data_IF_526268511018
#
_entry.id   IF_526268511018
#
_cell.length_a   1.000
_cell.length_b   1.000
_cell.length_c   1.000
_cell.angle_alpha   90.00
_cell.angle_beta   90.00
_cell.angle_gamma   90.00
#
_symmetry.space_group_name_H-M   'P 1'
#
loop_
_entity.id
_entity.type
_entity.pdbx_description
1 polymer ?
#
# COMPACT_ATOMS: atom_id res chain seq x y z
N UNK A 1 -18.38 6.07 -0.95
CA UNK A 1 -18.10 4.85 -2.05
C UNK A 1 -18.34 3.57 -0.82
N UNK A 2 -18.56 2.77 -1.48
CA UNK A 2 -18.58 1.59 -0.58
C UNK A 2 -17.42 0.89 -0.04
N UNK A 3 -17.52 -0.11 1.44
CA UNK A 3 -15.79 -0.40 1.83
C UNK A 3 -15.31 -1.35 0.63
N UNK A 4 -16.32 -2.10 0.01
CA UNK A 4 -15.79 -3.11 -0.71
C UNK A 4 -15.12 -2.69 -1.71
N UNK A 5 -15.09 -1.09 -2.57
CA UNK A 5 -14.99 -0.91 -4.13
C UNK A 5 -13.77 -0.29 -3.63
N UNK A 6 -13.61 0.37 -2.14
CA UNK A 6 -12.21 1.08 -1.86
C UNK A 6 -11.62 -0.28 -1.82
N UNK A 7 -11.88 -1.36 -1.35
CA UNK A 7 -10.60 -2.54 -0.89
C UNK A 7 -10.20 -2.90 -2.11
N UNK A 8 -11.35 -3.09 -3.11
CA UNK A 8 -10.69 -3.65 -4.64
C UNK A 8 -9.74 -2.86 -5.30
N UNK A 9 -9.95 -1.24 -5.37
CA UNK A 9 -9.23 -0.20 -5.34
C UNK A 9 -7.96 -0.49 -4.78
N UNK A 10 -8.03 -0.51 -3.75
CA UNK A 10 -6.63 -0.32 -3.28
C UNK A 10 -5.35 -1.77 -3.38
N UNK A 11 -6.29 -3.15 -3.81
CA UNK A 11 -5.50 -3.72 -3.75
C UNK A 11 -4.94 -4.33 -5.35
N UNK A 12 -5.41 -3.21 -5.99
CA UNK A 12 -5.56 -3.25 -7.26
C UNK A 12 -3.69 -2.05 -7.35
N UNK A 13 -4.32 -1.09 -6.61
CA UNK A 13 -3.07 -0.19 -6.14
C UNK A 13 -1.62 -0.87 -6.14
N UNK A 14 -2.08 -1.70 -4.50
CA UNK A 14 -1.10 -2.52 -4.09
C UNK A 14 -0.71 -3.42 -5.13
N UNK A 15 -1.09 -3.89 -5.92
CA UNK A 15 -0.41 -5.24 -7.26
C UNK A 15 0.32 -3.97 -7.86
N UNK A 16 -0.23 -3.20 -8.35
CA UNK A 16 0.85 -2.19 -9.04
C UNK A 16 2.35 -1.47 -8.75
N UNK A 17 1.60 -1.19 -7.28
CA UNK A 17 2.93 -0.80 -6.48
C UNK A 17 4.05 -1.51 -6.10
N UNK A 18 3.42 -3.23 -5.58
CA UNK A 18 4.54 -3.85 -4.76
C UNK A 18 4.62 -4.77 -5.51
N UNK A 19 3.62 -5.28 -6.77
CA UNK A 19 3.93 -6.30 -7.46
C UNK A 19 2.65 -7.07 -7.08
N UNK A 20 2.12 -8.24 -7.89
CA UNK A 20 1.54 -9.74 -7.76
C UNK A 20 1.16 -9.94 -6.20
N UNK A 21 2.34 -10.42 -6.03
CA UNK A 21 2.75 -11.44 -4.73
C UNK A 21 2.33 -10.35 -3.34
N UNK A 22 2.26 -9.46 -3.77
CA UNK A 22 1.80 -8.04 -1.94
C UNK A 22 -0.04 -8.26 -2.02
N UNK A 23 -0.63 -8.67 -3.33
CA UNK A 23 -2.05 -8.17 -3.12
C UNK A 23 -2.98 -9.07 -2.52
N UNK A 24 -3.99 -9.37 -3.39
CA UNK A 24 -5.41 -9.76 -2.82
C UNK A 24 -5.04 -11.25 -1.60
N UNK A 25 -4.13 -12.11 -2.62
CA UNK A 25 -3.72 -13.84 -1.95
C UNK A 25 -3.20 -13.04 -0.75
N UNK A 26 -1.98 -12.60 -0.78
CA UNK A 26 -1.32 -12.27 0.56
C UNK A 26 -2.15 -11.57 1.43
N UNK A 27 -2.52 -10.96 1.52
CA UNK A 27 -3.36 -10.02 2.30
C UNK A 27 -4.72 -10.77 3.00
N UNK A 28 -5.33 -11.84 2.23
CA UNK A 28 -6.33 -12.72 3.00
C UNK A 28 -5.50 -14.02 3.36
N UNK A 29 -4.19 -14.37 2.95
CA UNK A 29 -3.83 -15.73 3.82
C UNK A 29 -3.17 -14.94 5.01
N UNK A 30 -2.98 -14.17 5.78
CA UNK A 30 -3.00 -13.72 6.91
C UNK A 30 -4.04 -14.07 7.79
N UNK A 31 -3.50 -14.09 9.59
CA UNK A 31 -4.43 -14.16 10.50
C UNK A 31 -5.12 -13.40 10.66
N UNK A 32 -6.09 -14.04 11.55
CA UNK A 32 -7.96 -13.15 11.81
C UNK A 32 -7.25 -11.84 11.95
N UNK A 33 -6.21 -11.56 12.70
CA UNK A 33 -5.83 -10.41 13.45
C UNK A 33 -5.24 -9.39 12.57
N UNK A 34 -4.30 -10.25 11.89
CA UNK A 34 -3.23 -9.70 11.04
C UNK A 34 -4.19 -9.19 9.63
N UNK A 35 -4.69 -9.58 9.77
CA UNK A 35 -6.01 -9.73 7.76
C UNK A 35 -6.38 -8.59 8.15
N UNK A 36 -6.92 -8.15 9.05
CA UNK A 36 -7.98 -7.06 9.37
C UNK A 36 -7.30 -5.88 9.33
N UNK A 37 -6.13 -5.90 9.78
CA UNK A 37 -4.93 -4.77 9.89
C UNK A 37 -4.56 -4.78 8.13
N UNK A 38 -4.46 -5.56 7.66
CA UNK A 38 -4.04 -5.18 5.91
C UNK A 38 -5.09 -4.98 5.31
N UNK A 39 -6.62 -5.31 5.48
CA UNK A 39 -7.41 -4.63 4.92
C UNK A 39 -7.62 -3.11 4.97
N UNK A 40 -7.45 -2.83 6.35
CA UNK A 40 -7.19 -2.03 6.68
C UNK A 40 -6.87 -0.46 5.99
N UNK A 41 -5.77 -1.42 6.19
CA UNK A 41 -4.30 -0.94 5.35
C UNK A 41 -4.33 -0.74 4.01
N UNK A 42 -4.90 -1.48 3.09
CA UNK A 42 -5.66 -1.87 1.88
C UNK A 42 -6.30 -1.02 1.03
N UNK A 43 -7.27 -0.82 2.25
CA UNK A 43 -8.49 0.40 2.05
C UNK A 43 -8.35 1.84 1.98
N UNK A 44 -6.99 2.43 2.73
CA UNK A 44 -7.27 3.47 3.06
C UNK A 44 -6.02 3.90 2.85
N UNK A 45 -4.86 3.15 3.06
CA UNK A 45 -3.43 3.90 2.41
C UNK A 45 -3.38 3.51 0.91
N UNK A 46 -3.53 2.08 0.58
CA UNK A 46 -3.95 2.04 -0.52
C UNK A 46 -4.69 2.26 -1.82
N UNK A 47 -5.93 2.74 -1.08
CA UNK A 47 -7.53 2.90 -1.52
C UNK A 47 -7.85 4.39 -1.87
N UNK A 48 -7.41 5.10 -0.28
CA UNK A 48 -7.94 6.47 -0.60
C UNK A 48 -6.61 7.16 -0.47
N UNK A 49 -5.58 6.98 -0.02
CA UNK A 49 -4.47 8.02 -0.04
C UNK A 49 -3.72 7.88 -1.13
N UNK A 50 -3.13 6.47 -0.99
CA UNK A 50 -2.19 6.23 -3.02
C UNK A 50 -2.80 6.28 -3.59
N UNK A 51 -4.55 6.42 -4.01
CA UNK A 51 -5.80 6.18 -5.06
C UNK A 51 -5.76 7.90 -5.35
N UNK A 52 -5.31 9.03 -4.30
CA UNK A 52 -6.00 10.46 -5.09
C UNK A 52 -4.95 11.17 -6.08
N UNK A 53 -5.49 11.80 -6.65
CA UNK A 53 -4.91 12.02 -7.91
C UNK A 53 -4.26 13.52 -7.89
N UNK A 54 -4.20 14.37 -6.48
CA UNK A 54 -3.68 15.40 -6.15
C UNK A 54 -2.22 15.27 -6.15
N UNK A 55 -1.65 14.09 -6.08
CA UNK A 55 -0.14 14.12 -5.99
C UNK A 55 0.58 13.29 -6.92
N UNK A 56 1.39 13.37 -7.95
CA UNK A 56 2.07 12.22 -8.54
C UNK A 56 2.42 10.96 -7.67
N UNK A 57 2.22 9.51 -8.12
CA UNK A 57 2.69 8.35 -7.02
C UNK A 57 4.08 8.34 -6.85
N UNK A 58 4.43 8.94 -7.98
CA UNK A 58 6.19 9.03 -7.78
C UNK A 58 6.80 9.88 -6.83
N UNK A 59 6.41 10.87 -6.67
CA UNK A 59 6.68 12.01 -5.70
C UNK A 59 6.14 11.23 -4.41
N UNK A 60 4.86 11.06 -4.21
CA UNK A 60 4.91 10.14 -2.74
C UNK A 60 5.48 8.81 -2.44
N UNK A 61 5.61 8.35 -3.21
CA UNK A 61 7.14 7.31 -2.90
C UNK A 61 8.22 8.08 -2.98
N UNK A 62 8.68 9.17 -3.03
CA UNK A 62 9.84 10.02 -2.89
C UNK A 62 9.42 10.34 -1.36
N UNK A 63 8.98 10.94 -1.41
CA UNK A 63 8.67 11.38 0.60
C UNK A 63 8.69 10.35 1.18
N UNK A 64 7.92 9.00 0.64
CA UNK A 64 7.45 8.12 1.70
C UNK A 64 9.21 7.37 1.83
N UNK A 65 10.19 7.46 0.78
CA UNK A 65 11.32 7.09 1.16
C UNK A 65 11.75 7.63 1.94
N UNK A 66 12.40 9.06 1.61
CA UNK A 66 13.02 10.09 2.59
C UNK A 66 12.75 9.99 3.99
N UNK A 67 11.18 9.89 4.43
CA UNK A 67 10.98 9.79 5.81
C UNK A 67 11.08 8.32 6.40
N UNK A 68 11.26 7.57 5.63
CA UNK A 68 11.88 5.88 5.94
C UNK A 68 13.02 6.01 6.30
N UNK A 69 13.85 6.20 5.41
CA UNK A 69 15.01 6.68 5.56
C UNK A 69 15.76 7.28 6.42
N UNK A 70 14.92 8.40 7.32
CA UNK A 70 15.02 9.31 8.30
C UNK A 70 14.69 8.23 9.76
N UNK A 71 13.62 7.58 9.12
CA UNK A 71 13.55 6.52 10.87
C UNK A 71 14.01 5.11 10.97
N UNK A 72 15.02 4.99 9.77
CA UNK A 72 15.55 3.88 9.80
C UNK A 72 14.77 3.12 9.31
N UNK A 73 13.79 2.58 8.51
CA UNK A 73 13.31 1.71 8.22
C UNK A 73 13.11 1.21 7.11
N UNK A 74 14.72 -0.47 7.20
CA UNK A 74 15.02 -0.64 5.76
C UNK A 74 14.17 -2.00 4.86
N UNK A 75 13.45 -2.09 5.81
CA UNK A 75 12.36 -3.44 5.19
C UNK A 75 11.29 -2.52 4.42
N UNK A 76 11.06 -1.57 4.69
CA UNK A 76 9.92 -0.74 4.14
C UNK A 76 10.33 -0.09 3.20
N UNK A 77 11.60 0.57 3.51
CA UNK A 77 12.65 1.17 2.12
C UNK A 77 12.66 0.28 0.93
N UNK A 78 12.84 -0.78 1.12
CA UNK A 78 13.25 -1.96 -0.22
C UNK A 78 11.69 -1.94 -0.41
N UNK A 79 10.56 -2.08 -0.33
CA UNK A 79 9.03 -1.89 -1.15
C UNK A 79 8.78 -0.70 -1.33
N UNK A 80 9.19 0.18 -0.94
CA UNK A 80 9.11 1.51 -1.53
C UNK A 80 9.75 1.73 -2.89
N UNK A 81 11.01 1.32 -2.59
CA UNK A 81 12.22 1.50 -3.79
C UNK A 81 11.83 0.76 -4.96
N UNK A 82 10.94 -0.67 -4.67
CA UNK A 82 10.63 -1.38 -5.71
C UNK A 82 8.93 -0.95 -6.35
N UNK A 83 8.35 -0.08 -5.57
CA UNK A 83 7.55 0.49 -6.27
C UNK A 83 7.05 1.50 -6.94
N UNK A 84 8.52 2.17 -6.93
CA UNK A 84 8.65 3.77 -7.22
C UNK A 84 8.91 3.47 -8.54
#
# INVERSE_FOLDING_TARGET
>A
MADDELYEKGIAIREEMLGPEHGRAKVESQGDFTREFEELVTRYCFGSVWGREQLPRGTRSMLTIAMLVALGRAQEIRWHVKGA
#
